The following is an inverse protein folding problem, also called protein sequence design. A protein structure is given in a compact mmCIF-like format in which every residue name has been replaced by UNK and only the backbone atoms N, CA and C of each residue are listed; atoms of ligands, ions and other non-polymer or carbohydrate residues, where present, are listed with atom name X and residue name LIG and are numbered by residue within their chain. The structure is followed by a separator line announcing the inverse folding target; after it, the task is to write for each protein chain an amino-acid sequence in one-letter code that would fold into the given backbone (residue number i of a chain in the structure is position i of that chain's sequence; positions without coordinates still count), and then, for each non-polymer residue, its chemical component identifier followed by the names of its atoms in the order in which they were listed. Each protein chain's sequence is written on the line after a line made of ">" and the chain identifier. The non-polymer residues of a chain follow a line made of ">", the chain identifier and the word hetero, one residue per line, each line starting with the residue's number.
data_IF_179896511771
#
_entry.id   IF_179896511771
#
_cell.length_a   1.000
_cell.length_b   1.000
_cell.length_c   1.000
_cell.angle_alpha   90.00
_cell.angle_beta   90.00
_cell.angle_gamma   90.00
#
_symmetry.space_group_name_H-M   'P 1'
#
loop_
_entity.id
_entity.type
_entity.pdbx_description
1 polymer ?
#
# COMPACT_ATOMS: atom_id res chain seq x y z
N UNK A 1 5.61 26.36 20.24
CA UNK A 1 5.97 26.77 19.21
C UNK A 1 6.42 25.43 18.00
N UNK A 2 6.44 25.28 17.08
CA UNK A 2 6.92 24.60 15.99
C UNK A 2 7.77 23.62 16.36
N UNK A 3 8.21 22.44 16.22
CA UNK A 3 9.45 21.47 16.91
C UNK A 3 9.42 21.03 15.55
N UNK A 4 10.39 22.08 14.41
CA UNK A 4 10.84 21.62 13.57
C UNK A 4 12.24 20.38 13.84
N UNK A 5 13.19 19.95 14.72
CA UNK A 5 13.52 19.21 15.08
C UNK A 5 13.13 17.97 15.07
N UNK A 6 11.99 17.84 15.92
CA UNK A 6 10.93 16.76 16.32
C UNK A 6 10.50 15.87 14.91
N UNK A 7 10.26 17.10 14.28
CA UNK A 7 9.58 17.10 12.57
C UNK A 7 9.97 16.10 11.97
N UNK A 8 11.71 16.93 12.10
CA UNK A 8 12.76 15.89 10.89
C UNK A 8 13.32 14.57 11.18
N UNK A 9 13.16 14.54 12.71
CA UNK A 9 13.86 12.80 13.40
C UNK A 9 13.01 12.15 13.28
N UNK A 10 10.91 12.59 12.60
CA UNK A 10 9.71 11.85 12.71
C UNK A 10 9.98 11.15 11.47
N UNK A 11 9.91 12.17 10.84
CA UNK A 11 9.54 11.73 9.09
C UNK A 11 10.61 11.75 8.18
N UNK A 12 11.08 10.01 7.69
CA UNK A 12 12.50 10.18 6.91
C UNK A 12 12.22 10.80 5.50
N UNK A 13 12.76 11.24 5.05
CA UNK A 13 12.84 11.95 3.79
C UNK A 13 12.45 10.86 2.62
N UNK A 14 12.67 9.83 2.49
CA UNK A 14 12.18 8.70 1.40
C UNK A 14 10.90 8.53 1.42
N UNK A 15 10.68 8.62 2.90
CA UNK A 15 9.03 8.14 3.58
C UNK A 15 8.25 9.14 2.92
N UNK A 16 8.24 10.01 3.10
CA UNK A 16 7.73 11.30 2.80
C UNK A 16 7.49 11.62 1.24
N UNK A 17 8.74 11.37 0.57
CA UNK A 17 8.65 11.57 -1.13
C UNK A 17 8.01 10.54 -1.42
N UNK A 18 7.91 9.46 -1.31
CA UNK A 18 7.10 8.02 -1.27
C UNK A 18 5.44 8.14 -1.40
N UNK A 19 5.13 9.04 0.03
CA UNK A 19 3.65 9.00 0.45
C UNK A 19 3.05 10.23 -0.28
N UNK A 20 4.01 11.01 -0.88
CA UNK A 20 3.83 12.48 -1.38
C UNK A 20 3.80 11.75 -3.62
N UNK A 21 3.80 11.00 -3.53
CA UNK A 21 3.81 9.84 -5.23
C UNK A 21 5.28 10.35 -5.95
N UNK A 22 6.14 10.76 -5.22
CA UNK A 22 7.27 10.98 -5.80
C UNK A 22 7.49 9.18 -6.01
N UNK A 23 8.00 8.57 -7.27
CA UNK A 23 8.67 7.11 -7.35
C UNK A 23 10.20 7.06 -6.95
N UNK A 24 10.30 6.27 -5.77
CA UNK A 24 11.27 5.94 -5.35
C UNK A 24 12.35 4.89 -6.11
N UNK A 25 13.28 4.87 -6.54
CA UNK A 25 14.14 3.31 -6.73
C UNK A 25 15.37 3.15 -6.13
N UNK A 26 16.29 2.43 -5.20
CA UNK A 26 17.19 2.41 -4.95
C UNK A 26 17.40 3.94 -3.44
N UNK A 27 16.94 4.64 -3.14
CA UNK A 27 16.46 5.87 -2.62
C UNK A 27 17.25 7.07 -3.61
N UNK A 28 16.78 6.83 -4.83
CA UNK A 28 16.95 8.07 -6.09
C UNK A 28 15.42 7.81 -6.68
N UNK A 29 15.39 9.43 -6.77
CA UNK A 29 13.83 9.73 -7.99
C UNK A 29 14.67 10.97 -8.45
N UNK A 30 13.37 11.39 -9.20
CA UNK A 30 13.54 12.10 -10.19
C UNK A 30 13.75 13.81 -9.57
N UNK A 31 14.21 14.74 -9.71
CA UNK A 31 14.69 16.28 -9.34
C UNK A 31 13.02 16.73 -9.55
N UNK A 32 12.90 17.06 -8.18
CA UNK A 32 11.67 18.47 -8.21
C UNK A 32 11.67 19.48 -8.21
N UNK A 33 13.44 19.78 -8.34
CA UNK A 33 13.83 21.13 -8.18
C UNK A 33 14.38 21.86 -10.02
N UNK A 34 14.30 21.14 -10.67
CA UNK A 34 14.93 21.16 -12.19
C UNK A 34 13.92 20.58 -13.35
N UNK A 35 13.90 20.31 -14.44
CA UNK A 35 13.49 19.33 -14.59
C UNK A 35 14.29 18.21 -15.35
N UNK A 36 13.94 17.23 -14.52
CA UNK A 36 14.72 16.13 -14.44
C UNK A 36 13.91 14.77 -15.38
N UNK A 37 15.00 14.35 -16.54
CA UNK A 37 14.10 13.16 -16.95
C UNK A 37 15.11 11.97 -16.40
N UNK A 38 15.88 11.89 -15.71
CA UNK A 38 16.36 10.91 -15.42
C UNK A 38 16.95 11.10 -13.77
N UNK A 39 16.65 10.13 -12.77
CA UNK A 39 16.77 10.02 -11.29
C UNK A 39 17.82 10.69 -11.04
N UNK A 40 18.17 12.08 -10.51
CA UNK A 40 19.37 12.99 -10.05
C UNK A 40 18.88 13.07 -8.72
N UNK A 41 18.44 12.68 -7.79
CA UNK A 41 18.20 13.61 -6.41
C UNK A 41 18.10 12.13 -5.96
N UNK A 42 18.65 11.91 -4.85
CA UNK A 42 19.65 10.59 -4.01
C UNK A 42 18.97 11.67 -2.39
N UNK A 43 17.68 10.30 -2.00
CA UNK A 43 17.02 10.72 -0.10
C UNK A 43 17.75 9.81 0.36
N UNK A 44 18.15 10.25 1.44
CA UNK A 44 18.82 10.14 2.67
C UNK A 44 17.96 10.40 3.64
N UNK A 45 17.67 9.16 4.81
CA UNK A 45 16.68 9.20 6.22
C UNK A 45 16.54 10.91 6.37
N UNK A 46 17.46 11.36 6.41
CA UNK A 46 17.62 12.64 7.41
C UNK A 46 17.79 14.37 6.06
N UNK A 47 18.21 13.93 5.18
CA UNK A 47 18.49 14.80 3.73
C UNK A 47 18.41 14.32 2.27
N UNK A 48 18.09 15.26 1.45
CA UNK A 48 17.94 15.03 -0.04
C UNK A 48 19.52 15.69 -0.71
N UNK A 49 19.62 15.05 -1.67
CA UNK A 49 21.02 16.06 -2.49
C UNK A 49 20.58 15.79 -3.87
N UNK A 50 20.52 16.66 -4.72
CA UNK A 50 20.39 16.27 -5.89
C UNK A 50 21.88 16.76 -6.92
N UNK A 51 22.06 15.36 -7.67
CA UNK A 51 23.91 15.52 -8.32
C UNK A 51 23.61 16.27 -9.49
N UNK A 52 22.41 16.59 -10.03
CA UNK A 52 21.88 17.24 -11.28
C UNK A 52 22.79 19.02 -11.15
N UNK A 53 21.57 19.63 -10.44
CA UNK A 53 20.68 20.62 -9.85
C UNK A 53 21.89 21.72 -8.77
N UNK A 54 22.66 20.19 -7.69
CA UNK A 54 23.09 20.40 -6.62
C UNK A 54 22.67 20.97 -5.07
N UNK A 55 21.22 20.87 -5.40
CA UNK A 55 20.18 21.73 -4.43
C UNK A 55 19.81 20.64 -3.20
N UNK A 56 19.78 20.95 -2.33
CA UNK A 56 20.07 20.10 -0.86
C UNK A 56 19.01 20.49 -0.03
N UNK A 57 18.45 19.87 1.29
CA UNK A 57 17.87 20.39 2.42
C UNK A 57 16.82 19.06 2.95
N UNK A 58 16.13 18.86 3.76
CA UNK A 58 15.58 18.08 4.62
C UNK A 58 13.68 17.67 4.30
N UNK A 59 13.35 16.91 5.08
CA UNK A 59 11.98 16.55 5.13
C UNK A 59 10.82 18.07 4.60
N UNK A 60 11.02 18.87 5.45
CA UNK A 60 10.70 20.57 5.68
C UNK A 60 10.56 20.85 3.94
N UNK A 61 12.22 21.05 3.63
CA UNK A 61 12.78 21.52 2.31
C UNK A 61 11.65 21.10 1.41
N UNK A 62 11.72 19.70 1.30
CA UNK A 62 11.10 18.80 0.16
C UNK A 62 9.27 18.99 0.43
N UNK A 63 8.85 19.20 1.30
CA UNK A 63 7.57 18.98 0.99
C UNK A 63 7.22 20.61 0.92
N UNK A 64 7.76 21.68 1.10
CA UNK A 64 7.83 22.61 0.54
C UNK A 64 7.91 23.50 -0.56
N UNK A 65 9.03 22.15 -1.33
CA UNK A 65 8.63 22.48 -2.31
C UNK A 65 7.67 21.50 -3.37
N UNK A 66 7.44 20.62 -3.07
CA UNK A 66 6.50 19.45 -3.78
C UNK A 66 4.51 20.48 -3.39
N UNK A 67 4.33 21.41 -2.60
CA UNK A 67 3.20 22.10 -1.94
C UNK A 67 3.29 23.35 -2.39
N UNK A 68 4.42 24.05 -2.85
CA UNK A 68 4.87 25.70 -3.28
C UNK A 68 4.50 25.79 -1.26
N UNK A 69 4.95 25.85 -0.37
CA UNK A 69 4.30 26.32 0.64
C UNK A 69 5.63 26.81 1.56
N UNK A 70 5.34 28.10 2.74
CA UNK A 70 6.48 28.24 3.21
C UNK A 70 6.95 27.05 4.21
N UNK A 71 8.21 27.30 4.88
CA UNK A 71 8.21 26.11 5.86
C UNK A 71 7.84 25.93 7.20
N UNK A 72 7.26 26.87 7.37
CA UNK A 72 6.09 26.48 8.26
C UNK A 72 4.80 25.98 8.63
N UNK A 73 3.97 26.07 6.85
CA UNK A 73 3.34 25.77 6.55
C UNK A 73 3.62 23.98 6.11
N UNK A 74 4.58 24.04 5.34
CA UNK A 74 5.22 22.17 5.23
C UNK A 74 5.02 21.41 6.30
N UNK A 75 5.89 22.34 7.65
CA UNK A 75 5.97 21.10 8.82
C UNK A 75 4.47 20.73 9.52
N UNK A 76 3.58 21.64 9.46
CA UNK A 76 2.32 21.62 9.38
C UNK A 76 1.83 20.56 9.16
N UNK A 77 1.86 21.02 7.52
CA UNK A 77 1.20 19.35 6.64
C UNK A 77 1.95 17.97 6.84
N UNK A 78 3.15 18.22 7.20
CA UNK A 78 3.83 17.01 7.96
C UNK A 78 3.35 16.43 9.17
N UNK A 79 3.00 17.31 10.21
CA UNK A 79 2.12 16.85 11.38
C UNK A 79 0.84 16.10 10.57
N UNK A 80 0.36 17.05 10.13
CA UNK A 80 -1.11 16.78 9.44
C UNK A 80 -1.22 15.11 8.92
N UNK A 81 -0.40 14.58 7.78
CA UNK A 81 -0.08 13.77 7.32
C UNK A 81 0.06 12.60 7.93
N UNK A 82 1.31 12.99 8.45
CA UNK A 82 1.99 11.52 9.73
C UNK A 82 1.27 11.42 10.51
N UNK A 83 0.35 12.68 10.90
CA UNK A 83 -0.43 12.43 12.13
C UNK A 83 0.62 12.19 13.52
N UNK A 84 1.77 13.39 13.50
CA UNK A 84 2.75 13.44 14.34
C UNK A 84 2.39 15.17 14.93
N UNK A 85 2.95 14.83 16.55
CA UNK A 85 2.38 16.07 17.62
C UNK A 85 3.59 17.22 16.42
N UNK A 86 3.05 18.40 16.28
CA UNK A 86 3.95 19.51 16.19
C UNK A 86 4.80 20.14 17.27
N UNK A 87 4.20 20.32 18.32
CA UNK A 87 4.38 21.19 19.77
C UNK A 87 5.56 20.29 20.41
N UNK A 88 6.24 22.03 21.16
CA UNK A 88 7.50 20.81 21.86
C UNK A 88 7.16 20.61 23.06
N UNK A 89 5.48 20.74 23.86
CA UNK A 89 5.03 20.84 24.94
C UNK A 89 4.62 19.33 25.11
N UNK A 90 4.21 18.72 24.21
CA UNK A 90 3.93 17.44 23.85
C UNK A 90 4.91 16.48 23.84
N UNK A 91 5.62 15.64 24.81
CA UNK A 91 6.10 14.03 24.35
C UNK A 91 6.27 13.55 23.13
N UNK A 92 7.29 13.55 22.25
CA UNK A 92 7.29 13.58 21.07
C UNK A 92 7.83 11.63 20.93
N UNK A 93 6.20 11.04 21.04
CA UNK A 93 6.18 9.71 20.93
C UNK A 93 6.77 9.45 19.29
N UNK A 94 7.43 8.87 19.42
CA UNK A 94 8.34 8.01 18.78
C UNK A 94 7.52 7.06 18.16
N UNK A 95 6.00 6.96 17.84
CA UNK A 95 5.43 5.76 16.86
C UNK A 95 6.74 6.20 15.40
N UNK A 96 7.12 5.45 15.43
CA UNK A 96 7.86 5.12 13.98
C UNK A 96 6.28 4.56 13.29
N UNK A 97 6.24 5.47 12.75
CA UNK A 97 5.06 5.51 11.89
C UNK A 97 5.54 4.73 10.25
N UNK A 98 5.61 3.37 10.91
CA UNK A 98 5.68 2.71 9.50
C UNK A 98 4.50 2.51 8.85
N UNK A 99 4.71 3.62 7.60
CA UNK A 99 4.20 4.20 6.64
C UNK A 99 4.32 3.34 5.95
N UNK A 100 3.15 2.07 5.49
CA UNK A 100 2.98 0.83 4.40
C UNK A 100 3.00 1.37 3.14
N UNK A 101 4.40 1.07 2.82
CA UNK A 101 4.76 1.47 1.68
C UNK A 101 3.70 0.92 0.22
N UNK A 102 3.72 1.67 -1.01
CA UNK A 102 2.68 1.33 -1.94
C UNK A 102 2.82 -0.18 -2.27
N UNK A 103 3.90 -0.85 -2.30
CA UNK A 103 4.77 -2.30 -2.37
C UNK A 103 3.96 -2.63 -1.54
N UNK A 104 4.21 -2.69 -0.40
CA UNK A 104 3.70 -3.16 0.77
C UNK A 104 2.09 -3.53 0.82
N UNK A 105 1.45 -2.76 0.40
CA UNK A 105 -0.41 -2.62 0.44
C UNK A 105 -0.87 -3.57 -0.55
N UNK A 106 0.44 -3.21 -2.05
CA UNK A 106 -0.13 -4.38 -3.26
C UNK A 106 0.52 -5.89 -2.89
N UNK A 107 1.51 -6.09 -2.14
CA UNK A 107 1.89 -7.42 -1.28
C UNK A 107 1.11 -8.23 -0.96
N UNK A 108 0.54 -7.16 0.13
CA UNK A 108 -0.84 -7.66 1.02
C UNK A 108 -1.62 -8.17 0.28
N UNK A 109 -2.24 -7.13 -0.47
CA UNK A 109 -3.89 -7.09 -1.55
C UNK A 109 -3.33 -8.92 -2.29
N UNK A 110 -2.32 -8.44 -2.63
CA UNK A 110 -2.08 -9.78 -3.88
C UNK A 110 -2.00 -11.23 -3.13
N UNK A 111 -1.50 -11.04 -1.65
CA UNK A 111 -1.54 -12.48 -1.04
C UNK A 111 -2.87 -12.70 -1.04
N UNK A 112 -3.94 -12.03 0.00
CA UNK A 112 -5.13 -12.14 0.28
C UNK A 112 -6.20 -12.78 -1.00
N UNK A 113 -6.05 -12.08 -1.86
CA UNK A 113 -6.57 -12.66 -3.40
C UNK A 113 -6.02 -13.99 -3.75
N UNK A 114 -5.23 -14.35 -3.74
CA UNK A 114 -4.45 -15.16 -4.54
C UNK A 114 -4.39 -16.40 -3.29
N UNK A 115 -4.80 -16.14 -1.86
CA UNK A 115 -5.14 -16.99 -1.03
C UNK A 115 -6.35 -17.72 -1.26
N UNK A 116 -7.49 -16.47 -1.62
CA UNK A 116 -9.04 -16.87 -1.65
C UNK A 116 -8.78 -17.80 -2.40
N UNK A 117 -8.23 -17.21 -4.08
CA UNK A 117 -8.12 -17.99 -5.24
C UNK A 117 -7.34 -18.92 -5.27
N UNK A 118 -6.58 -19.58 -4.23
CA UNK A 118 -6.26 -21.27 -3.95
C UNK A 118 -7.43 -21.43 -3.47
N UNK A 119 -8.16 -21.27 -2.30
CA UNK A 119 -9.21 -21.91 -2.10
C UNK A 119 -10.56 -22.06 -2.49
N UNK A 120 -10.94 -21.54 -3.63
CA UNK A 120 -12.12 -21.60 -4.37
C UNK A 120 -11.51 -22.63 -5.46
N UNK A 121 -10.30 -22.93 -5.82
CA UNK A 121 -9.72 -24.47 -6.74
C UNK A 121 -9.91 -25.89 -5.68
N UNK A 122 -9.82 -25.28 -4.93
CA UNK A 122 -9.64 -26.46 -3.53
C UNK A 122 -11.16 -26.60 -3.46
N UNK A 123 -11.95 -25.88 -3.68
CA UNK A 123 -13.67 -26.23 -3.47
C UNK A 123 -14.05 -27.01 -4.43
N UNK A 124 -13.53 -26.15 -5.58
CA UNK A 124 -14.18 -26.76 -7.02
C UNK A 124 -13.52 -28.10 -6.84
N UNK A 125 -12.24 -28.63 -7.00
CA UNK A 125 -11.67 -30.22 -7.11
C UNK A 125 -12.03 -31.30 -5.94
N UNK A 126 -12.39 -30.66 -4.66
CA UNK A 126 -12.90 -31.71 -3.61
C UNK A 126 -14.80 -31.55 -3.73
N UNK A 127 -15.15 -30.53 -4.10
CA UNK A 127 -16.58 -30.70 -3.82
C UNK A 127 -17.72 -31.01 -5.11
N UNK A 128 -17.07 -31.45 -5.89
CA UNK A 128 -17.52 -31.63 -7.71
C UNK A 128 -18.58 -32.12 -7.33
N UNK A 129 -19.73 -32.24 -8.01
CA UNK A 129 -20.40 -33.07 -7.69
C UNK A 129 -19.97 -34.69 -8.83
N UNK A 130 -20.77 -36.19 -8.27
CA UNK A 130 -20.27 -37.51 -9.06
C UNK A 130 -21.38 -37.42 -9.62
N UNK A 131 -22.52 -37.13 -9.64
CA UNK A 131 -23.52 -37.31 -10.95
C UNK A 131 -24.12 -36.05 -10.97
N UNK A 132 -25.21 -35.85 -12.03
CA UNK A 132 -25.96 -35.00 -12.44
C UNK A 132 -27.07 -35.09 -11.77
N UNK A 133 -27.31 -35.68 -10.70
CA UNK A 133 -28.34 -35.86 -9.98
C UNK A 133 -28.39 -35.51 -8.62
N UNK A 134 -26.90 -35.47 -8.19
CA UNK A 134 -26.34 -34.55 -7.28
C UNK A 134 -26.49 -32.97 -6.77
N UNK A 135 -26.86 -32.67 -6.01
CA UNK A 135 -27.20 -31.18 -5.64
C UNK A 135 -25.75 -30.44 -5.32
N UNK A 136 -25.39 -29.19 -5.99
CA UNK A 136 -24.21 -29.24 -5.95
C UNK A 136 -24.12 -28.69 -4.45
N UNK A 137 -23.01 -28.86 -4.05
CA UNK A 137 -22.40 -28.32 -2.48
C UNK A 137 -21.82 -26.99 -2.53
N UNK A 138 -22.34 -25.94 -1.26
CA UNK A 138 -22.44 -24.40 -1.76
C UNK A 138 -21.07 -23.86 -1.64
N UNK A 139 -20.00 -24.43 -1.67
CA UNK A 139 -18.45 -23.88 -1.61
C UNK A 139 -17.74 -24.54 -3.01
N UNK A 140 -19.00 -25.28 -3.74
CA UNK A 140 -18.86 -25.87 -5.21
C UNK A 140 -19.03 -24.68 -6.17
N UNK A 141 -20.77 -24.18 -5.68
CA UNK A 141 -21.04 -23.31 -6.54
C UNK A 141 -20.40 -21.94 -6.12
N UNK A 142 -20.30 -21.24 -4.87
CA UNK A 142 -19.00 -20.03 -4.38
C UNK A 142 -17.97 -20.68 -5.47
N UNK A 143 -17.80 -21.54 -5.75
CA UNK A 143 -16.21 -21.77 -6.65
C UNK A 143 -16.85 -21.33 -8.04
N UNK A 144 -17.70 -21.50 -8.59
CA UNK A 144 -18.15 -21.52 -9.68
C UNK A 144 -18.11 -20.02 -9.95
N UNK A 145 -19.07 -19.18 -8.96
CA UNK A 145 -19.74 -17.41 -9.54
C UNK A 145 -18.12 -17.07 -9.46
N UNK A 146 -16.99 -17.05 -8.24
CA UNK A 146 -15.89 -16.29 -7.70
C UNK A 146 -14.40 -16.91 -8.87
N UNK A 147 -14.36 -18.11 -9.02
CA UNK A 147 -12.87 -18.34 -9.57
C UNK A 147 -12.52 -17.84 -10.59
N UNK A 148 -13.34 -17.37 -11.93
CA UNK A 148 -12.67 -16.49 -12.67
C UNK A 148 -12.51 -14.98 -12.08
N UNK A 149 -13.43 -14.67 -11.61
CA UNK A 149 -13.46 -13.26 -11.52
C UNK A 149 -12.01 -12.89 -10.04
N UNK A 150 -11.61 -13.66 -9.28
CA UNK A 150 -10.32 -13.71 -8.27
C UNK A 150 -9.61 -13.97 -9.02
N UNK A 151 -9.53 -14.87 -10.41
CA UNK A 151 -8.31 -15.22 -10.69
C UNK A 151 -7.72 -13.59 -11.82
N UNK A 152 -8.85 -13.10 -12.43
CA UNK A 152 -8.86 -11.59 -13.18
C UNK A 152 -8.38 -10.89 -11.70
N UNK A 153 -8.46 -10.50 -11.08
CA UNK A 153 -7.83 -9.82 -9.85
C UNK A 153 -6.27 -9.95 -9.48
N UNK A 154 -6.43 -11.47 -9.39
CA UNK A 154 -4.59 -11.31 -9.31
C UNK A 154 -3.44 -11.14 -10.71
N UNK A 155 -4.59 -11.43 -11.92
CA UNK A 155 -3.34 -10.81 -13.32
C UNK A 155 -3.38 -9.20 -12.80
N UNK A 156 -4.77 -8.44 -12.63
CA UNK A 156 -4.08 -7.18 -12.63
C UNK A 156 -3.06 -7.22 -11.68
N UNK A 157 -2.49 -7.59 -10.17
CA UNK A 157 -1.02 -7.19 -9.84
C UNK A 157 -0.09 -8.32 -10.08
N UNK A 158 -0.25 -9.38 -11.12
CA UNK A 158 0.80 -9.88 -11.81
C UNK A 158 1.28 -8.91 -12.79
N UNK A 159 0.38 -8.78 -13.94
CA UNK A 159 0.69 -8.10 -15.53
C UNK A 159 -0.07 -6.77 -15.50
N UNK A 160 -0.70 -6.37 -14.56
CA UNK A 160 -1.33 -5.26 -14.72
C UNK A 160 -0.20 -3.93 -14.19
N UNK A 161 -0.69 -2.68 -14.41
CA UNK A 161 0.37 -1.56 -14.74
C UNK A 161 0.27 -1.28 -13.03
N UNK A 162 0.96 -0.16 -13.23
CA UNK A 162 0.60 0.77 -11.70
C UNK A 162 -0.21 1.30 -11.23
N UNK A 163 -1.42 2.03 -12.33
CA UNK A 163 -2.33 2.76 -12.13
C UNK A 163 -3.37 1.95 -12.18
N UNK A 164 -3.52 0.74 -12.83
CA UNK A 164 -4.73 -0.05 -12.56
C UNK A 164 -4.55 -0.96 -11.02
N UNK A 165 -3.05 -0.82 -10.78
CA UNK A 165 -3.25 -1.65 -9.25
C UNK A 165 -3.26 -0.46 -8.00
N UNK A 166 -3.29 0.38 -8.49
CA UNK A 166 -3.72 1.88 -7.30
C UNK A 166 -4.86 1.93 -7.42
N UNK A 167 -5.49 2.37 -8.92
CA UNK A 167 -7.14 1.99 -8.85
C UNK A 167 -7.65 0.78 -8.14
N UNK A 168 -7.33 0.01 -8.56
CA UNK A 168 -7.57 -1.41 -7.56
C UNK A 168 -7.56 -1.47 -6.02
N UNK A 169 -6.54 -1.00 -5.42
CA UNK A 169 -6.01 -1.13 -4.19
C UNK A 169 -7.01 0.35 -3.35
N UNK A 170 -7.94 1.38 -4.57
CA UNK A 170 -8.86 2.62 -3.82
C UNK A 170 -10.12 2.11 -3.89
N UNK A 171 -10.72 1.35 -4.89
CA UNK A 171 -12.12 1.13 -5.25
C UNK A 171 -12.06 -0.56 -4.89
N UNK A 172 -11.17 -1.11 -4.84
CA UNK A 172 -11.38 -2.41 -4.18
C UNK A 172 -11.56 -3.32 -2.95
N UNK A 173 -11.59 -1.99 -2.17
CA UNK A 173 -11.23 -2.45 -0.90
C UNK A 173 -12.23 -3.32 0.09
N UNK A 174 -13.61 -3.69 -0.73
CA UNK A 174 -14.46 -4.75 -0.55
C UNK A 174 -14.25 -5.91 -0.68
N UNK A 175 -13.60 -6.31 -1.87
CA UNK A 175 -13.36 -7.03 -2.57
C UNK A 175 -12.32 -7.91 -1.90
N UNK A 176 -11.03 -7.45 -1.40
CA UNK A 176 -10.06 -7.15 -0.40
C UNK A 176 -10.76 -7.83 0.44
N UNK A 177 -11.15 -7.25 1.70
CA UNK A 177 -12.54 -7.44 2.82
C UNK A 177 -12.90 -8.92 2.60
N UNK A 178 -13.85 -8.57 1.92
CA UNK A 178 -14.33 -10.09 1.46
C UNK A 178 -13.44 -11.67 1.39
N UNK A 179 -12.79 -11.04 0.79
CA UNK A 179 -11.53 -12.53 0.70
C UNK A 179 -10.71 -12.47 2.21
N UNK A 180 -9.98 -11.71 2.28
CA UNK A 180 -9.74 -11.55 4.00
C UNK A 180 -10.69 -12.36 4.93
N UNK A 181 -12.04 -12.25 4.97
CA UNK A 181 -12.98 -13.03 5.72
C UNK A 181 -13.12 -14.12 5.16
N UNK A 182 -13.53 -14.70 3.78
CA UNK A 182 -13.71 -15.84 3.61
C UNK A 182 -12.18 -16.39 3.87
N UNK A 183 -10.71 -16.34 3.53
CA UNK A 183 -9.60 -17.00 3.92
C UNK A 183 -9.62 -17.56 6.08
N UNK A 184 -9.89 -16.13 6.68
CA UNK A 184 -9.95 -16.21 7.84
C UNK A 184 -11.30 -17.54 8.31
N UNK A 185 -12.81 -17.48 7.68
CA UNK A 185 -13.50 -18.94 7.53
C UNK A 185 -13.23 -19.83 7.05
N UNK A 186 -12.50 -20.16 6.30
CA UNK A 186 -12.20 -21.47 5.80
C UNK A 186 -11.63 -22.76 6.78
N UNK A 187 -11.59 -22.24 8.12
CA UNK A 187 -11.14 -23.07 9.38
C UNK A 187 -12.37 -23.73 9.78
N UNK A 188 -13.79 -23.19 9.85
CA UNK A 188 -14.85 -23.16 10.44
C UNK A 188 -15.66 -24.06 9.39
N UNK A 189 -15.85 -24.25 8.68
CA UNK A 189 -16.94 -24.50 7.60
C UNK A 189 -16.19 -25.83 7.13
N UNK A 190 -15.54 -26.67 7.51
CA UNK A 190 -14.56 -27.48 6.88
C UNK A 190 -15.41 -29.08 7.96
N UNK A 191 -16.81 -28.52 8.31
CA UNK A 191 -17.22 -29.53 9.40
C UNK A 191 -17.79 -30.85 8.09
N UNK A 192 -17.69 -31.79 8.20
CA UNK A 192 -18.27 -32.39 7.24
C UNK A 192 -19.97 -32.67 7.44
N UNK A 193 -20.51 -32.43 6.44
CA UNK A 193 -21.98 -32.63 6.41
C UNK A 193 -22.37 -34.14 6.99
N UNK A 194 -22.95 -33.85 8.26
CA UNK A 194 -23.53 -34.94 8.87
C UNK A 194 -24.10 -35.98 8.04
N UNK A 195 -23.85 -37.17 7.68
CA UNK A 195 -24.25 -38.38 6.73
C UNK A 195 -25.99 -38.26 6.97
#
# INVERSE_FOLDING_TARGET
>A
MIDFKGIKDAVPVPVAAEHYGLAVRNGMTQCIFHDDRNPSMKLYDDHFYCFGCTEHGDVISLTARLFSLTPLEAAKKLCTDFGISCNKDKPYIRRHIRIETQREKEQKAFRILSDYYRLLKEYRDEYKPKSEAEPFHPLFEESLQNLELYGHYCDIFITGTTDERKDFLENGKEIIAYADSRNRNCTAECEPIAV
#
